data_IF_031767317113
#
_entry.id   IF_031767317113
#
_cell.length_a   1.000
_cell.length_b   1.000
_cell.length_c   1.000
_cell.angle_alpha   90.00
_cell.angle_beta   90.00
_cell.angle_gamma   90.00
#
_symmetry.space_group_name_H-M   'P 1'
#
loop_
_entity.id
_entity.type
_entity.pdbx_description
1 polymer ?
#
# COMPACT_ATOMS: atom_id res chain seq x y z
N UNK A 1 6.77 -14.55 -7.08
CA UNK A 1 7.11 -13.50 -6.77
C UNK A 1 6.13 -12.16 -7.51
N UNK A 2 5.59 -12.16 -8.70
CA UNK A 2 5.17 -11.09 -9.00
C UNK A 2 3.66 -10.58 -8.47
N UNK A 3 3.02 -12.33 -7.83
CA UNK A 3 2.20 -11.84 -7.73
C UNK A 3 2.25 -11.08 -5.57
N UNK A 4 2.75 -11.13 -5.01
CA UNK A 4 3.21 -10.29 -3.72
C UNK A 4 3.71 -9.38 -3.85
N UNK A 5 4.13 -8.70 -4.79
CA UNK A 5 4.93 -7.73 -5.32
C UNK A 5 3.50 -6.48 -5.20
N UNK A 6 2.64 -7.07 -6.50
CA UNK A 6 1.35 -6.78 -7.21
C UNK A 6 0.41 -6.20 -5.95
N UNK A 7 -0.03 -7.11 -4.90
CA UNK A 7 -0.77 -7.22 -4.03
C UNK A 7 -0.27 -6.12 -3.01
N UNK A 8 1.11 -6.48 -2.90
CA UNK A 8 1.59 -4.97 -1.74
C UNK A 8 1.50 -3.85 -2.21
N UNK A 9 1.89 -3.89 -3.90
CA UNK A 9 1.81 -2.24 -4.36
C UNK A 9 -0.01 -1.94 -4.06
N UNK A 10 -0.95 -3.03 -4.70
CA UNK A 10 -2.52 -2.68 -4.68
C UNK A 10 -3.10 -2.02 -2.97
N UNK A 11 -2.62 -2.48 -1.88
CA UNK A 11 -2.82 -2.29 -0.90
C UNK A 11 -2.35 -0.64 -0.47
N UNK A 12 -1.24 -0.36 -0.74
CA UNK A 12 -0.90 0.96 -0.53
C UNK A 12 -1.58 2.10 -1.61
N UNK A 13 -1.57 1.22 -2.47
CA UNK A 13 -2.75 2.65 -3.45
C UNK A 13 -3.91 2.57 -2.83
N UNK A 14 -4.55 1.25 -2.56
CA UNK A 14 -5.77 1.51 -1.70
C UNK A 14 -6.09 2.60 -0.59
N UNK A 15 -4.95 2.56 -0.25
CA UNK A 15 -4.96 3.36 1.28
C UNK A 15 -4.91 4.63 0.75
N UNK A 16 -4.16 5.23 -0.61
CA UNK A 16 -3.94 6.44 -0.80
C UNK A 16 -5.21 7.08 -1.49
N UNK A 17 -6.14 6.05 -2.16
CA UNK A 17 -7.26 6.82 -1.98
C UNK A 17 -7.88 7.76 -1.34
N UNK A 18 -8.70 7.53 -0.18
CA UNK A 18 -9.03 8.35 0.42
C UNK A 18 -8.24 9.61 0.93
N UNK A 19 -7.11 9.45 1.11
CA UNK A 19 -6.26 10.43 1.43
C UNK A 19 -6.17 11.70 -0.35
N UNK A 20 -6.06 11.32 -0.99
CA UNK A 20 -6.54 11.96 -2.66
C UNK A 20 -7.53 12.45 -2.45
N UNK A 21 -8.88 11.64 -2.26
CA UNK A 21 -10.38 12.40 -2.29
C UNK A 21 -10.26 13.14 -1.12
N UNK A 22 -9.65 13.67 -0.09
CA UNK A 22 -9.69 14.52 1.25
C UNK A 22 -9.16 15.87 0.43
N UNK A 23 -8.12 15.94 -0.26
CA UNK A 23 -7.50 16.95 -1.12
C UNK A 23 -8.66 17.41 -2.09
N UNK A 24 -9.32 16.44 -3.38
CA UNK A 24 -10.02 16.99 -4.55
C UNK A 24 -11.51 17.28 -3.84
N UNK A 25 -12.03 16.83 -2.51
CA UNK A 25 -13.39 17.37 -2.02
C UNK A 25 -13.12 17.26 -1.10
N UNK A 26 -12.99 18.44 -0.37
CA UNK A 26 -12.54 19.15 1.73
C UNK A 26 -14.07 19.48 2.08
N UNK A 27 -15.08 19.29 1.04
CA UNK A 27 -16.38 19.23 1.69
C UNK A 27 -17.17 17.73 2.13
N UNK A 28 -16.76 17.48 3.30
CA UNK A 28 -17.28 15.82 3.55
C UNK A 28 -18.46 15.77 3.54
N UNK A 29 -18.75 15.02 2.41
CA UNK A 29 -20.40 14.09 2.37
C UNK A 29 -20.23 13.30 3.63
N UNK A 30 -21.66 12.87 4.43
CA UNK A 30 -22.02 12.43 5.45
C UNK A 30 -21.61 10.60 4.95
N UNK A 31 -20.96 10.54 3.35
CA UNK A 31 -21.10 9.71 3.07
C UNK A 31 -18.99 9.01 3.54
N UNK A 32 -18.69 9.62 3.54
CA UNK A 32 -17.07 10.04 3.27
C UNK A 32 -16.37 8.96 4.43
N UNK A 33 -16.57 9.14 6.13
CA UNK A 33 -16.46 8.36 6.94
C UNK A 33 -16.79 6.95 6.42
N UNK A 34 -17.76 6.56 6.21
CA UNK A 34 -17.97 4.64 5.67
C UNK A 34 -16.90 4.52 4.03
N UNK A 35 -16.71 5.68 3.18
CA UNK A 35 -15.95 5.59 2.25
C UNK A 35 -14.57 4.83 2.78
N UNK A 36 -13.65 5.86 4.22
CA UNK A 36 -12.49 5.83 4.77
C UNK A 36 -12.65 3.83 5.20
N UNK A 37 -13.96 3.71 6.18
CA UNK A 37 -13.84 2.39 6.63
C UNK A 37 -14.17 0.94 5.89
N UNK A 38 -14.78 1.31 4.99
CA UNK A 38 -14.52 0.55 4.12
C UNK A 38 -13.28 0.06 3.20
N UNK A 39 -13.02 1.16 2.99
CA UNK A 39 -11.37 1.19 2.45
C UNK A 39 -10.42 0.59 2.68
N UNK A 40 -10.35 1.07 4.46
CA UNK A 40 -9.91 0.64 5.37
C UNK A 40 -10.06 -1.06 5.24
N UNK A 41 -11.17 -1.52 5.34
CA UNK A 41 -11.40 -3.29 5.19
C UNK A 41 -10.78 -3.64 4.51
N UNK A 42 -11.03 -3.26 3.40
CA UNK A 42 -10.65 -3.62 1.81
C UNK A 42 -8.86 -4.07 2.02
N UNK A 43 -8.30 -2.69 2.22
CA UNK A 43 -6.60 -2.67 2.30
C UNK A 43 -6.75 -3.94 3.50
N UNK A 44 -7.17 -3.89 4.47
CA UNK A 44 -6.54 -4.72 5.60
C UNK A 44 -6.69 -6.43 5.04
N UNK A 45 -8.35 -6.68 4.01
CA UNK A 45 -8.50 -8.00 3.83
C UNK A 45 -7.19 -8.73 2.65
N UNK A 46 -6.58 -7.40 1.52
CA UNK A 46 -5.61 -7.54 1.04
C UNK A 46 -4.47 -7.69 1.48
N UNK A 47 -4.24 -6.91 2.29
CA UNK A 47 -3.01 -7.34 3.14
C UNK A 47 -2.71 -8.44 3.61
N UNK A 48 -3.57 -9.52 3.96
CA UNK A 48 -3.89 -10.68 4.65
C UNK A 48 -2.88 -11.88 3.68
N UNK A 49 -3.12 -11.83 2.31
CA UNK A 49 -2.71 -12.34 0.99
C UNK A 49 -1.17 -12.60 1.24
N UNK A 50 -0.45 -11.61 1.23
CA UNK A 50 1.04 -11.20 1.70
C UNK A 50 1.61 -12.01 2.82
N UNK A 51 0.80 -10.95 3.87
CA UNK A 51 1.21 -12.03 5.23
C UNK A 51 0.74 -13.63 5.25
N UNK A 52 -0.08 -14.20 4.64
CA UNK A 52 -0.32 -15.25 4.48
C UNK A 52 0.99 -16.29 3.80
N UNK A 53 0.77 -15.71 2.93
CA UNK A 53 2.11 -16.00 2.31
C UNK A 53 3.43 -16.03 2.76
N UNK A 54 3.99 -14.98 3.51
CA UNK A 54 4.96 -15.64 4.27
C UNK A 54 4.71 -16.02 5.25
N UNK A 55 3.83 -16.37 6.13
CA UNK A 55 3.88 -17.16 6.71
C UNK A 55 3.93 -18.93 6.70
N UNK A 56 3.29 -19.51 5.44
CA UNK A 56 3.18 -20.56 4.75
C UNK A 56 4.83 -20.77 3.74
N UNK A 57 5.00 -19.98 3.40
CA UNK A 57 6.43 -20.47 2.34
C UNK A 57 7.50 -19.17 2.75
N UNK A 58 7.68 -18.49 4.34
CA UNK A 58 8.73 -18.13 4.56
C UNK A 58 9.25 -17.01 3.68
N UNK A 59 9.09 -16.75 3.14
CA UNK A 59 9.10 -15.88 1.17
C UNK A 59 9.32 -14.55 1.77
N UNK A 60 10.24 -13.73 2.27
CA UNK A 60 10.62 -12.57 2.56
C UNK A 60 10.84 -11.62 1.06
N UNK A 61 9.99 -11.16 0.57
CA UNK A 61 10.61 -10.22 -0.21
C UNK A 61 10.55 -8.62 -0.12
N UNK A 62 11.76 -7.95 -0.44
CA UNK A 62 12.23 -6.73 -0.45
C UNK A 62 11.67 -6.00 -1.94
N UNK A 63 10.71 -5.26 -2.14
CA UNK A 63 10.72 -3.99 -3.22
C UNK A 63 11.73 -3.45 -3.18
N UNK A 64 12.40 -2.71 -4.62
CA UNK A 64 12.49 -1.71 -4.58
C UNK A 64 11.95 -1.04 -5.65
N UNK A 65 10.93 0.13 -5.99
CA UNK A 65 10.14 0.18 -6.85
C UNK A 65 10.96 1.76 -7.43
N UNK A 66 11.34 2.87 -6.49
CA UNK A 66 12.18 3.73 -6.95
C UNK A 66 13.38 4.36 -6.13
N UNK A 67 14.21 4.41 -7.28
CA UNK A 67 15.56 4.99 -6.91
C UNK A 67 15.34 6.44 -6.36
N UNK A 68 15.77 7.05 -5.49
CA UNK A 68 15.00 7.81 -4.25
C UNK A 68 16.51 8.77 -4.62
N UNK A 69 17.61 9.17 -4.13
CA UNK A 69 18.75 8.99 -3.82
C UNK A 69 19.76 8.43 -4.01
N UNK A 70 20.95 8.78 -4.81
CA UNK A 70 22.29 8.32 -4.13
C UNK A 70 23.33 9.28 -3.47
N UNK A 71 23.89 8.87 -2.54
CA UNK A 71 25.14 9.64 -1.82
C UNK A 71 26.26 9.15 -1.71
N UNK A 72 27.11 9.55 -2.56
CA UNK A 72 28.66 8.65 -2.86
C UNK A 72 28.23 7.24 -2.67
N UNK A 73 28.22 6.49 -1.35
CA UNK A 73 28.13 5.02 -1.41
C UNK A 73 27.17 4.92 -0.93
N UNK A 74 25.92 5.68 -0.44
CA UNK A 74 24.50 5.19 0.00
C UNK A 74 23.51 5.68 -1.04
N UNK A 75 22.91 4.57 -1.19
CA UNK A 75 22.03 4.53 -2.67
C UNK A 75 20.75 4.34 -1.73
N UNK A 76 19.59 5.25 -1.59
CA UNK A 76 18.35 5.25 -1.19
C UNK A 76 17.41 4.79 -2.35
N UNK A 77 16.84 3.38 -2.21
CA UNK A 77 15.87 3.10 -2.82
C UNK A 77 14.56 2.59 -2.24
N UNK A 78 13.58 3.71 -2.22
CA UNK A 78 12.12 3.26 -1.85
C UNK A 78 11.95 1.88 -2.22
N UNK A 79 11.07 1.15 -1.72
CA UNK A 79 10.42 -0.28 -1.12
C UNK A 79 9.01 -0.22 -1.59
#
# INVERSE_FOLDING_TARGET
>A
MTMHTSIMMATLASLALPIITTFINPNKNQSYPNHVKTTTMYAFITSLLPTTLYISLNQETTIWSWHWMMTQTLDLTLS
#
